data_IF_898599041824
#
_entry.id   IF_898599041824
#
_cell.length_a   1.000
_cell.length_b   1.000
_cell.length_c   1.000
_cell.angle_alpha   90.00
_cell.angle_beta   90.00
_cell.angle_gamma   90.00
#
_symmetry.space_group_name_H-M   'P 1'
#
loop_
_entity.id
_entity.type
_entity.pdbx_description
1 polymer ?
#
# COMPACT_ATOMS: atom_id res chain seq x y z
N UNK A 1 2.89 -0.63 -12.38
CA UNK A 1 2.28 0.58 -11.79
C UNK A 1 2.62 1.78 -12.17
N UNK A 2 1.65 2.41 -12.63
CA UNK A 2 2.06 3.84 -12.97
C UNK A 2 1.38 4.80 -11.67
N UNK A 3 2.28 6.36 -11.84
CA UNK A 3 1.26 7.24 -11.06
C UNK A 3 0.45 8.06 -12.00
N UNK A 4 -0.53 8.29 -11.41
CA UNK A 4 -1.50 8.84 -12.45
C UNK A 4 -1.81 10.55 -12.14
N UNK A 5 -1.61 10.35 -11.12
CA UNK A 5 -2.00 12.02 -10.19
C UNK A 5 -1.20 11.68 -8.66
N UNK A 6 -0.80 13.14 -8.73
CA UNK A 6 -0.24 12.95 -7.22
C UNK A 6 -0.49 14.56 -6.84
N UNK A 7 -1.78 14.71 -5.75
CA UNK A 7 -1.86 16.39 -4.74
C UNK A 7 -1.46 16.16 -3.71
N UNK A 8 -0.65 16.81 -3.43
CA UNK A 8 0.16 16.37 -1.91
C UNK A 8 0.18 18.06 -1.32
N UNK A 9 -0.10 18.07 0.13
CA UNK A 9 0.28 19.17 0.38
C UNK A 9 2.20 19.61 0.55
N UNK A 10 2.40 21.12 0.43
CA UNK A 10 3.87 21.57 0.31
C UNK A 10 5.11 21.33 0.75
N UNK A 11 4.86 21.17 2.23
CA UNK A 11 5.51 20.87 3.76
C UNK A 11 5.46 19.04 3.70
N UNK A 12 4.89 18.62 2.66
CA UNK A 12 4.98 16.83 3.33
C UNK A 12 5.71 16.22 3.50
N UNK A 13 7.08 16.97 3.63
CA UNK A 13 8.49 16.64 3.72
C UNK A 13 8.37 16.63 5.17
N UNK A 14 8.42 17.19 5.94
CA UNK A 14 7.88 17.54 7.26
C UNK A 14 7.17 17.04 8.14
N UNK A 15 6.49 15.92 7.79
CA UNK A 15 5.25 15.17 8.63
C UNK A 15 5.57 13.75 7.95
N UNK A 16 5.18 13.35 9.25
CA UNK A 16 4.73 12.06 9.45
C UNK A 16 3.60 11.33 8.46
N UNK A 17 3.47 10.40 7.67
CA UNK A 17 2.60 10.12 6.31
C UNK A 17 2.71 9.39 7.01
N UNK A 18 0.75 9.04 6.42
CA UNK A 18 -0.45 7.74 6.33
C UNK A 18 -0.51 7.62 5.51
N UNK A 19 -0.14 6.45 4.71
CA UNK A 19 -0.58 5.96 3.28
C UNK A 19 -1.17 4.80 3.72
N UNK A 20 -2.58 4.91 2.61
CA UNK A 20 -3.63 4.20 3.12
C UNK A 20 -4.10 3.30 1.74
N UNK A 21 -4.46 2.14 1.88
CA UNK A 21 -4.50 1.20 0.87
C UNK A 21 -5.50 0.50 1.94
N UNK A 22 -6.46 0.12 0.87
CA UNK A 22 -7.74 -1.32 1.37
C UNK A 22 -7.01 -2.49 1.38
N UNK A 23 -6.77 -2.76 0.15
CA UNK A 23 -5.91 -4.10 0.16
C UNK A 23 -4.62 -3.90 -0.75
N UNK A 24 -3.64 -4.55 -0.48
CA UNK A 24 -2.44 -4.86 -0.66
C UNK A 24 -1.77 -6.62 -1.16
N UNK A 25 -1.93 -6.61 -2.72
CA UNK A 25 -1.73 -8.05 -3.32
C UNK A 25 -0.08 -8.19 -3.79
N UNK A 26 0.53 -8.17 -4.66
CA UNK A 26 1.57 -7.86 -5.05
C UNK A 26 2.46 -6.70 -4.22
N UNK A 27 2.16 -6.02 -3.63
CA UNK A 27 2.27 -4.55 -2.75
C UNK A 27 2.90 -3.80 -3.89
N UNK A 28 2.83 -3.93 -5.37
CA UNK A 28 3.58 -3.11 -6.37
C UNK A 28 2.88 -1.38 -6.50
N UNK A 29 1.79 -1.18 -6.41
CA UNK A 29 0.82 0.04 -6.19
C UNK A 29 1.23 0.74 -4.77
N UNK A 30 1.50 0.20 -3.80
CA UNK A 30 2.09 0.35 -2.75
C UNK A 30 3.53 1.29 -2.96
N UNK A 31 4.08 0.46 -3.70
CA UNK A 31 5.00 0.46 -3.84
C UNK A 31 5.55 1.60 -4.47
N UNK A 32 4.78 1.85 -5.85
CA UNK A 32 4.75 3.14 -6.19
C UNK A 32 4.62 4.53 -5.94
N UNK A 33 3.65 4.44 -4.93
CA UNK A 33 2.84 5.57 -4.09
C UNK A 33 4.29 5.78 -2.90
N UNK A 34 4.92 4.90 -2.41
CA UNK A 34 6.47 5.12 -1.45
C UNK A 34 7.09 5.62 -1.87
N UNK A 35 7.88 5.17 -3.31
CA UNK A 35 8.49 5.62 -4.55
C UNK A 35 7.71 7.70 -4.57
N UNK A 36 7.30 7.71 -4.96
CA UNK A 36 6.52 9.14 -5.25
C UNK A 36 6.52 9.60 -3.94
N UNK A 37 6.51 9.69 -2.59
CA UNK A 37 6.21 10.31 -1.72
C UNK A 37 8.07 10.54 -1.40
N UNK A 38 8.72 9.47 -1.49
CA UNK A 38 10.36 9.68 -1.62
C UNK A 38 10.61 10.66 -2.37
N UNK A 39 10.52 10.50 -3.64
CA UNK A 39 10.73 11.01 -4.81
C UNK A 39 10.14 12.75 -4.27
N UNK A 40 9.58 13.25 -3.64
CA UNK A 40 9.86 14.45 -3.16
C UNK A 40 10.09 14.86 -1.87
N UNK A 41 10.70 14.12 -1.23
CA UNK A 41 11.28 14.33 0.14
C UNK A 41 11.47 13.63 1.29
N UNK A 42 10.11 12.90 1.49
CA UNK A 42 9.41 11.99 2.26
C UNK A 42 10.91 11.37 3.16
N UNK A 43 11.15 11.30 4.45
CA UNK A 43 11.98 9.88 4.90
C UNK A 43 10.73 8.54 4.68
N UNK A 44 11.48 7.96 4.05
CA UNK A 44 10.83 6.11 4.53
C UNK A 44 10.36 5.79 5.82
N UNK A 45 11.10 6.36 6.61
CA UNK A 45 10.98 6.13 8.46
C UNK A 45 9.82 6.84 8.61
N UNK A 46 9.37 8.27 8.09
CA UNK A 46 7.80 9.11 8.61
C UNK A 46 7.21 8.58 8.13
N UNK A 47 6.70 7.28 6.99
CA UNK A 47 5.59 6.87 6.20
C UNK A 47 5.30 5.87 6.70
N UNK A 48 4.23 5.18 6.97
CA UNK A 48 3.78 4.19 7.38
C UNK A 48 2.47 3.67 6.57
N UNK A 49 2.65 2.57 6.07
CA UNK A 49 1.47 2.07 5.26
C UNK A 49 0.48 1.68 6.00
N UNK A 50 -0.76 1.68 5.79
CA UNK A 50 -1.84 1.45 6.47
C UNK A 50 -2.41 0.76 5.57
N UNK A 51 -3.11 -0.60 5.93
CA UNK A 51 -3.60 -1.51 5.00
C UNK A 51 -4.39 -2.47 5.82
N UNK A 52 -5.69 -2.49 5.38
CA UNK A 52 -6.56 -3.58 5.65
C UNK A 52 -6.23 -5.02 5.57
N UNK A 53 -5.82 -5.46 4.58
CA UNK A 53 -5.56 -6.97 4.37
C UNK A 53 -4.22 -7.08 3.48
N UNK A 54 -3.06 -7.89 3.15
CA UNK A 54 -2.23 -7.62 2.49
C UNK A 54 -1.64 -9.10 2.42
N UNK A 55 -1.43 -9.59 1.03
CA UNK A 55 -0.76 -10.94 0.84
C UNK A 55 0.40 -10.63 1.11
N UNK A 56 0.79 -12.38 1.59
CA UNK A 56 2.26 -12.30 1.97
C UNK A 56 3.34 -11.64 0.98
N UNK A 57 3.07 -11.97 -0.28
CA UNK A 57 4.67 -11.77 -1.32
C UNK A 57 4.19 -10.09 -1.51
N UNK A 58 3.25 -9.11 -1.23
CA UNK A 58 3.18 -7.70 -0.67
C UNK A 58 3.99 -7.56 0.10
N UNK A 59 3.66 -7.85 1.89
CA UNK A 59 4.46 -7.85 2.62
C UNK A 59 5.94 -7.67 1.94
N UNK A 60 6.38 -8.90 1.93
CA UNK A 60 7.62 -9.09 1.68
C UNK A 60 8.64 -8.12 0.64
N UNK A 61 7.47 -7.81 -0.33
CA UNK A 61 7.99 -6.87 -1.63
C UNK A 61 8.33 -5.53 -1.05
N UNK A 62 7.03 -5.04 -0.38
CA UNK A 62 7.49 -3.99 0.38
C UNK A 62 8.74 -3.61 1.50
N UNK A 63 8.71 -4.57 2.10
CA UNK A 63 9.52 -4.45 3.43
C UNK A 63 11.22 -4.55 2.52
N UNK A 64 11.47 -5.65 1.64
CA UNK A 64 12.77 -5.76 0.65
C UNK A 64 13.01 -4.46 -0.03
N UNK A 65 12.21 -3.34 -0.76
CA UNK A 65 12.28 -2.34 -1.13
C UNK A 65 12.37 -1.10 -0.35
N UNK A 66 11.98 -0.83 0.91
CA UNK A 66 11.60 -0.11 1.85
C UNK A 66 11.99 -0.36 3.08
N UNK A 67 12.59 -0.92 3.79
CA UNK A 67 12.87 -1.86 4.83
C UNK A 67 12.86 -0.91 5.98
N UNK A 68 12.66 0.25 6.16
CA UNK A 68 12.54 1.51 7.06
C UNK A 68 11.28 1.71 7.40
N UNK A 69 10.48 1.76 6.33
CA UNK A 69 8.55 1.81 6.16
C UNK A 69 8.08 1.00 7.22
N UNK A 70 7.00 1.36 8.28
CA UNK A 70 6.04 0.76 8.96
C UNK A 70 4.51 0.22 7.76
N UNK A 71 4.87 -1.14 8.26
CA UNK A 71 3.55 -1.39 7.78
C UNK A 71 2.26 -1.57 8.79
N UNK A 72 1.27 -1.24 9.15
CA UNK A 72 0.17 -1.41 10.06
C UNK A 72 -1.06 -1.99 8.70
N UNK A 73 -1.40 -3.49 9.51
CA UNK A 73 -2.41 -3.97 8.88
C UNK A 73 -3.14 -4.84 9.79
N UNK A 74 -4.65 -5.16 9.39
CA UNK A 74 -5.18 -5.69 10.12
C UNK A 74 -5.02 -7.45 9.88
N UNK A 75 -4.62 -7.53 8.85
CA UNK A 75 -4.47 -8.87 8.07
C UNK A 75 -3.71 -9.07 7.78
N UNK A 76 -2.69 -10.63 7.65
CA UNK A 76 -1.98 -11.39 6.36
C UNK A 76 -2.79 -11.82 6.04
N UNK A 77 -3.01 -12.61 4.70
CA UNK A 77 -3.77 -13.64 4.27
C UNK A 77 -3.16 -14.39 3.03
N UNK A 78 -3.58 -15.33 2.22
CA UNK A 78 -2.94 -15.86 1.51
C UNK A 78 -2.37 -16.10 0.08
N UNK A 79 -2.48 -16.33 -0.87
CA UNK A 79 -2.15 -16.08 -2.13
C UNK A 79 -3.04 -15.19 -3.13
N UNK A 80 -2.34 -14.55 -4.01
CA UNK A 80 -2.87 -13.20 -4.73
C UNK A 80 -2.96 -14.34 -6.32
N UNK A 81 -4.31 -14.38 -6.47
CA UNK A 81 -5.25 -15.34 -8.10
C UNK A 81 -4.78 -14.58 -8.96
N UNK A 82 -3.64 -14.79 -9.94
CA UNK A 82 -3.16 -14.09 -10.91
C UNK A 82 -3.77 -13.78 -12.01
N UNK A 83 -4.75 -13.93 -11.78
CA UNK A 83 -6.05 -13.61 -13.18
C UNK A 83 -6.57 -12.86 -12.57
N UNK A 84 -6.96 -12.56 -11.27
CA UNK A 84 -7.68 -11.18 -10.92
C UNK A 84 -7.39 -10.09 -9.95
N UNK A 85 -5.74 -10.57 -9.61
CA UNK A 85 -5.15 -9.79 -8.56
C UNK A 85 -5.89 -9.82 -7.50
N UNK A 86 -6.56 -10.49 -7.30
CA UNK A 86 -7.07 -10.94 -6.23
C UNK A 86 -6.42 -11.86 -4.83
N UNK A 87 -6.78 -10.94 -3.72
CA UNK A 87 -6.40 -11.76 -2.32
C UNK A 87 -7.13 -12.88 -2.18
N UNK A 88 -6.70 -14.33 -1.77
CA UNK A 88 -7.33 -15.42 -1.56
C UNK A 88 -7.08 -16.17 -0.15
N UNK A 89 -7.96 -16.64 0.85
CA UNK A 89 -9.51 -16.30 0.41
C UNK A 89 -9.76 -15.10 0.21
N UNK A 90 -9.42 -13.55 1.17
CA UNK A 90 -9.74 -12.42 0.96
C UNK A 90 -10.94 -12.19 1.30
N UNK A 91 -11.29 -10.89 1.17
CA UNK A 91 -12.56 -10.47 0.76
C UNK A 91 -13.32 -9.90 0.22
N UNK A 92 -12.94 -10.29 -1.41
CA UNK A 92 -13.30 -10.01 -2.39
C UNK A 92 -13.40 -8.20 -2.65
N UNK A 93 -13.72 -7.73 -3.77
CA UNK A 93 -13.46 -6.33 -3.93
C UNK A 93 -14.18 -5.20 -2.59
N UNK A 94 -13.07 -4.56 -2.24
CA UNK A 94 -13.45 -3.87 -1.28
C UNK A 94 -14.45 -2.25 -1.27
N UNK A 95 -14.15 -1.85 -2.61
CA UNK A 95 -14.74 -1.13 -3.03
C UNK A 95 -16.33 -1.05 -3.68
N UNK A 96 -16.49 -1.92 -3.74
CA UNK A 96 -17.80 -2.63 -4.14
C UNK A 96 -18.85 -2.54 -2.53
N UNK A 97 -18.00 -3.17 -1.99
CA UNK A 97 -18.38 -3.49 -0.71
C UNK A 97 -18.66 -2.97 0.72
N UNK A 98 -17.83 -1.71 0.72
CA UNK A 98 -17.61 -0.56 1.42
C UNK A 98 -18.89 0.40 0.66
N UNK A 99 -18.59 0.86 -0.73
CA UNK A 99 -19.64 1.70 -1.17
C UNK A 99 -21.10 1.35 -1.29
N UNK A 100 -21.48 -0.52 -1.06
CA UNK A 100 -22.64 -0.85 -1.29
C UNK A 100 -23.65 -1.42 -2.72
N UNK A 101 -22.37 -1.43 -3.74
CA UNK A 101 -22.84 -1.17 -4.99
C UNK A 101 -22.62 -2.82 -5.49
#
# INVERSE_FOLDING_TARGET
WRLDHMDLPANIAQHKVLLFSSTCSTGNAECKAIEALCSVGCDERSISLVVILVASDGVVNISNRFPRLTIITGGIDGTVDLQTDSIVPGFGDFVARYNGS
#
